data_IF_603913219943
#
_entry.id   IF_603913219943
#
_cell.length_a   1.000
_cell.length_b   1.000
_cell.length_c   1.000
_cell.angle_alpha   90.00
_cell.angle_beta   90.00
_cell.angle_gamma   90.00
#
_symmetry.space_group_name_H-M   'P 1'
#
loop_
_entity.id
_entity.type
_entity.pdbx_description
1 polymer ?
#
# COMPACT_ATOMS: atom_id res chain seq x y z
N UNK A 1 18.86 -20.07 14.32
CA UNK A 1 18.01 -18.65 14.29
C UNK A 1 18.35 -17.91 13.92
N UNK A 2 17.67 -17.42 12.91
CA UNK A 2 17.76 -16.35 11.99
C UNK A 2 17.24 -14.83 12.78
N UNK A 3 18.68 -13.57 12.43
CA UNK A 3 18.07 -12.24 13.62
C UNK A 3 18.69 -11.41 12.44
N UNK A 4 17.05 -10.81 12.46
CA UNK A 4 16.74 -9.94 11.17
C UNK A 4 16.91 -8.37 12.50
N UNK A 5 17.42 -7.58 11.58
CA UNK A 5 17.38 -6.01 12.17
C UNK A 5 16.02 -5.29 11.76
N UNK A 6 15.43 -4.43 12.88
CA UNK A 6 14.72 -3.73 12.61
C UNK A 6 14.27 -2.77 10.86
N UNK A 7 15.41 -2.43 10.30
CA UNK A 7 15.49 -2.11 8.76
C UNK A 7 15.45 -2.94 7.67
N UNK A 8 15.97 -4.30 7.90
CA UNK A 8 15.07 -5.28 7.17
C UNK A 8 14.09 -5.78 7.30
N UNK A 9 13.32 -6.02 8.66
CA UNK A 9 11.86 -5.72 8.62
C UNK A 9 10.74 -5.06 7.64
N UNK A 10 11.46 -3.70 8.26
CA UNK A 10 10.44 -2.67 7.30
C UNK A 10 11.07 -2.62 5.65
N UNK A 11 11.87 -3.05 5.29
CA UNK A 11 12.38 -3.22 3.93
C UNK A 11 11.83 -4.55 3.32
N UNK A 12 11.45 -5.55 4.38
CA UNK A 12 10.78 -6.61 3.57
C UNK A 12 9.14 -6.38 3.69
N UNK A 13 8.86 -5.69 4.71
CA UNK A 13 6.94 -5.09 4.39
C UNK A 13 7.14 -4.54 3.32
N UNK A 14 7.85 -3.67 3.18
CA UNK A 14 7.62 -2.77 1.99
C UNK A 14 7.42 -2.89 0.96
N UNK A 15 8.77 -4.35 0.74
CA UNK A 15 9.06 -5.22 -0.69
C UNK A 15 7.52 -6.00 -0.80
N UNK A 16 7.13 -6.62 0.12
CA UNK A 16 5.57 -7.05 0.19
C UNK A 16 4.65 -6.94 -0.02
N UNK A 17 4.26 -5.23 -0.05
CA UNK A 17 3.43 -4.13 -0.58
C UNK A 17 3.48 -4.34 -1.79
N UNK A 18 4.76 -4.04 -2.33
CA UNK A 18 5.08 -3.67 -3.59
C UNK A 18 4.41 -4.90 -4.08
N UNK A 19 5.37 -5.93 -4.38
CA UNK A 19 4.99 -7.21 -4.81
C UNK A 19 3.12 -7.47 -4.97
N UNK A 20 2.91 -7.36 -3.83
CA UNK A 20 1.13 -7.85 -3.89
C UNK A 20 0.50 -6.61 -4.71
N UNK A 21 0.86 -5.37 -4.74
CA UNK A 21 0.71 -3.96 -5.38
C UNK A 21 0.68 -4.53 -6.91
N UNK A 22 2.26 -4.63 -7.70
CA UNK A 22 2.27 -5.36 -8.59
C UNK A 22 1.96 -6.45 -9.03
N UNK A 23 1.68 -7.39 -8.55
CA UNK A 23 0.87 -9.08 -8.85
C UNK A 23 -0.35 -8.77 -9.20
N UNK A 24 -0.99 -7.58 -8.38
CA UNK A 24 -3.03 -7.18 -8.77
C UNK A 24 -2.53 -6.39 -10.08
N UNK A 25 -1.63 -5.78 -10.40
CA UNK A 25 -1.70 -4.93 -11.42
C UNK A 25 -1.29 -5.69 -13.03
N UNK A 26 -0.80 -7.13 -13.10
CA UNK A 26 -0.36 -7.66 -14.11
C UNK A 26 -1.37 -8.83 -14.32
N UNK A 27 -1.87 -9.44 -13.10
CA UNK A 27 -3.09 -10.05 -12.84
C UNK A 27 -4.66 -9.24 -13.82
N UNK A 28 -4.30 -8.04 -13.78
CA UNK A 28 -5.17 -6.97 -14.42
C UNK A 28 -5.04 -7.44 -15.82
N UNK A 29 -3.85 -7.44 -16.16
CA UNK A 29 -2.91 -6.74 -17.63
C UNK A 29 -3.59 -8.42 -18.12
N UNK A 30 -3.18 -9.39 -17.50
CA UNK A 30 -3.61 -10.99 -18.14
C UNK A 30 -5.19 -11.30 -18.64
N UNK A 31 -6.36 -10.49 -17.94
CA UNK A 31 -7.37 -10.67 -18.68
C UNK A 31 -7.78 -9.59 -19.35
N UNK A 32 -7.07 -8.43 -20.05
CA UNK A 32 -7.47 -7.19 -20.43
C UNK A 32 -6.77 -7.23 -22.09
N UNK A 33 -7.69 -6.34 -22.80
CA UNK A 33 -7.32 -5.88 -24.09
C UNK A 33 -7.39 -4.01 -24.00
N UNK A 34 -6.69 -3.88 -25.74
CA UNK A 34 -6.10 -2.84 -25.25
C UNK A 34 -7.11 -2.05 -26.10
N UNK A 35 -7.60 -1.10 -26.49
CA UNK A 35 -8.03 -0.07 -27.40
C UNK A 35 -7.62 1.58 -27.29
N UNK A 36 -7.86 2.04 -28.55
CA UNK A 36 -7.94 3.34 -28.60
C UNK A 36 -9.50 4.12 -28.20
N UNK A 37 -8.80 5.03 -26.73
CA UNK A 37 -9.95 5.72 -26.58
C UNK A 37 -10.28 7.13 -26.80
N UNK A 38 -11.36 7.88 -26.91
CA UNK A 38 -11.49 9.53 -26.83
C UNK A 38 -11.41 9.68 -25.76
N UNK A 39 -11.38 11.32 -25.43
CA UNK A 39 -11.91 12.01 -24.67
C UNK A 39 -13.13 12.34 -24.69
N UNK A 40 -14.65 12.46 -24.61
CA UNK A 40 -15.83 12.81 -24.77
C UNK A 40 -15.92 14.57 -24.67
N UNK A 41 -15.39 14.45 -22.85
CA UNK A 41 -15.87 15.93 -21.81
C UNK A 41 -14.99 15.76 -20.44
N UNK A 42 -15.38 16.59 -19.64
CA UNK A 42 -15.11 16.50 -18.21
C UNK A 42 -16.35 16.17 -17.11
N UNK A 43 -16.32 15.56 -16.32
CA UNK A 43 -17.04 15.73 -15.39
C UNK A 43 -16.55 16.55 -14.03
N UNK A 44 -16.95 17.37 -13.19
CA UNK A 44 -16.56 18.25 -12.85
C UNK A 44 -17.16 18.18 -11.43
N UNK A 45 -16.16 17.96 -10.49
CA UNK A 45 -16.88 17.64 -9.06
C UNK A 45 -16.36 18.39 -8.17
N UNK A 46 -16.97 19.29 -6.97
CA UNK A 46 -16.29 20.52 -6.04
C UNK A 46 -17.01 21.88 -6.23
N UNK A 47 -17.36 22.12 -5.76
CA UNK A 47 -17.27 23.97 -5.42
C UNK A 47 -16.13 24.83 -4.82
N UNK A 48 -15.65 24.07 -4.61
CA UNK A 48 -14.20 25.24 -3.92
C UNK A 48 -12.90 24.51 -4.54
N UNK A 49 -12.60 23.33 -4.65
CA UNK A 49 -11.31 22.63 -4.99
C UNK A 49 -12.41 21.64 -6.17
N UNK A 50 -11.76 22.42 -7.59
CA UNK A 50 -12.30 21.88 -8.68
C UNK A 50 -11.29 20.79 -9.65
N UNK A 51 -11.92 19.65 -9.12
CA UNK A 51 -11.60 18.64 -9.69
C UNK A 51 -12.05 17.82 -11.18
N UNK A 52 -11.03 17.54 -11.91
CA UNK A 52 -11.64 17.05 -13.50
C UNK A 52 -11.28 15.95 -13.47
N UNK A 53 -12.38 15.28 -13.62
CA UNK A 53 -12.22 13.65 -14.72
C UNK A 53 -12.44 13.77 -16.18
N UNK A 54 -11.69 13.18 -16.66
CA UNK A 54 -12.03 13.10 -18.31
C UNK A 54 -12.92 12.00 -18.24
N UNK A 55 -13.97 12.14 -19.53
CA UNK A 55 -14.57 10.87 -19.92
C UNK A 55 -14.24 10.27 -21.08
N UNK A 56 -13.80 9.01 -21.11
CA UNK A 56 -13.52 8.38 -22.28
C UNK A 56 -14.45 7.48 -22.54
N UNK A 57 -14.56 7.49 -23.81
CA UNK A 57 -15.22 6.62 -24.57
C UNK A 57 -14.12 6.27 -25.90
N UNK A 58 -14.65 4.01 -25.60
CA UNK A 58 -13.79 3.59 -26.49
C UNK A 58 -14.72 2.64 -27.08
N UNK A 59 -14.53 1.88 -28.37
CA UNK A 59 -15.05 1.07 -28.62
C UNK A 59 -14.93 -0.20 -28.57
N UNK A 60 -15.51 -1.78 -27.82
CA UNK A 60 -15.13 -2.87 -27.67
C UNK A 60 -15.86 -3.67 -28.42
N UNK A 61 -15.41 -4.94 -28.23
CA UNK A 61 -16.27 -6.00 -28.85
C UNK A 61 -17.77 -6.43 -28.35
N UNK A 62 -18.01 -5.83 -27.27
CA UNK A 62 -19.48 -5.80 -26.30
C UNK A 62 -20.28 -4.52 -26.74
N UNK A 63 -19.53 -3.61 -27.54
CA UNK A 63 -20.05 -1.95 -28.27
C UNK A 63 -19.29 -1.24 -27.29
N UNK A 64 -19.97 -0.07 -27.65
CA UNK A 64 -19.07 1.28 -27.07
C UNK A 64 -19.76 1.44 -25.38
N UNK A 65 -18.59 1.77 -25.16
CA UNK A 65 -18.15 2.20 -23.60
C UNK A 65 -17.80 3.05 -22.82
N UNK A 66 -18.58 3.57 -22.33
CA UNK A 66 -17.90 5.18 -21.71
C UNK A 66 -17.40 4.66 -20.03
N UNK A 67 -15.74 5.40 -19.50
CA UNK A 67 -15.60 5.32 -18.38
C UNK A 67 -14.98 6.80 -17.48
N UNK A 68 -14.89 6.80 -16.52
CA UNK A 68 -14.68 7.97 -15.61
C UNK A 68 -13.24 7.67 -15.55
N UNK A 69 -12.17 8.51 -16.15
CA UNK A 69 -10.73 8.42 -15.90
C UNK A 69 -9.98 8.96 -14.77
N UNK A 70 -9.17 8.52 -14.23
CA UNK A 70 -8.10 9.63 -12.93
C UNK A 70 -8.38 10.56 -13.02
N UNK A 71 -8.27 11.70 -11.92
CA UNK A 71 -8.59 12.91 -12.19
C UNK A 71 -7.46 13.86 -12.33
N UNK A 72 -7.59 14.59 -12.44
CA UNK A 72 -6.34 16.17 -13.29
C UNK A 72 -5.42 15.58 -13.95
N UNK A 73 -5.57 14.71 -15.14
CA UNK A 73 -5.15 14.02 -16.31
C UNK A 73 -5.18 15.30 -17.32
N UNK A 74 -4.06 15.78 -17.75
CA UNK A 74 -3.77 16.69 -18.46
C UNK A 74 -3.66 16.17 -20.17
N UNK A 75 -5.24 15.65 -20.17
CA UNK A 75 -5.59 15.19 -21.31
C UNK A 75 -6.54 16.30 -22.07
N UNK A 76 -6.64 16.84 -23.61
CA UNK A 76 -7.41 18.05 -24.36
C UNK A 76 -8.70 17.24 -24.41
N UNK A 77 -9.79 17.30 -24.70
CA UNK A 77 -11.18 17.15 -24.94
C UNK A 77 -10.51 16.79 -26.61
N UNK A 78 -11.65 15.24 -27.09
CA UNK A 78 -11.36 14.86 -28.15
C UNK A 78 -9.49 14.62 -28.38
N UNK A 79 -9.01 14.26 -27.37
CA UNK A 79 -7.66 13.62 -27.30
C UNK A 79 -7.89 11.93 -27.54
N UNK A 80 -7.03 11.70 -28.12
CA UNK A 80 -6.86 9.72 -27.86
C UNK A 80 -5.97 9.24 -27.41
N UNK A 81 -6.96 8.09 -26.49
CA UNK A 81 -5.46 8.01 -24.98
C UNK A 81 -5.71 6.15 -25.39
N UNK A 82 -4.15 5.57 -24.87
CA UNK A 82 -4.56 4.08 -24.89
C UNK A 82 -5.33 3.76 -23.95
N UNK A 83 -6.21 2.98 -24.15
CA UNK A 83 -7.45 2.11 -22.93
C UNK A 83 -6.63 0.85 -22.82
N UNK A 84 -6.57 0.37 -21.78
CA UNK A 84 -6.70 -1.34 -20.88
C UNK A 84 -8.10 -1.62 -20.26
N UNK A 85 -8.89 -2.29 -20.79
CA UNK A 85 -10.17 -2.67 -20.31
C UNK A 85 -9.99 -4.13 -20.02
N UNK A 86 -10.83 -5.08 -19.21
CA UNK A 86 -11.18 -6.04 -18.64
C UNK A 86 -11.87 -6.66 -19.99
N UNK A 87 -11.59 -7.85 -20.58
CA UNK A 87 -12.86 -8.75 -21.76
C UNK A 87 -14.16 -9.03 -21.40
N UNK A 88 -13.73 -9.38 -20.07
CA UNK A 88 -15.41 -9.89 -19.35
C UNK A 88 -15.81 -8.64 -18.75
N UNK A 89 -15.60 -8.06 -18.73
CA UNK A 89 -16.11 -6.59 -18.04
C UNK A 89 -15.59 -5.38 -18.49
N UNK A 90 -15.78 -4.99 -19.55
CA UNK A 90 -15.20 -3.40 -20.62
C UNK A 90 -15.38 -2.22 -19.57
N UNK A 91 -16.32 -1.82 -18.36
CA UNK A 91 -16.55 -1.08 -17.71
C UNK A 91 -15.35 -0.76 -17.07
N UNK A 92 -14.82 -2.01 -16.30
CA UNK A 92 -13.05 -2.13 -15.79
C UNK A 92 -12.36 -1.53 -16.79
N UNK A 93 -12.14 0.00 -17.39
CA UNK A 93 -11.44 0.11 -18.06
C UNK A 93 -10.28 1.05 -17.13
N UNK A 94 -9.35 1.44 -17.61
CA UNK A 94 -8.41 2.76 -17.41
C UNK A 94 -7.60 3.27 -18.56
N UNK A 95 -7.59 4.41 -18.53
CA UNK A 95 -5.97 4.89 -19.18
C UNK A 95 -4.50 4.25 -19.27
N UNK A 96 -4.23 3.71 -20.50
CA UNK A 96 -3.10 2.64 -20.22
C UNK A 96 -1.80 3.87 -19.94
N UNK A 97 -1.35 4.99 -19.15
CA UNK A 97 -0.48 5.82 -18.96
C UNK A 97 0.07 4.94 -17.77
N UNK A 98 1.08 5.55 -17.37
CA UNK A 98 1.81 5.75 -16.31
C UNK A 98 0.83 6.63 -14.66
N UNK A 99 0.39 7.31 -15.13
CA UNK A 99 -0.89 8.13 -14.26
C UNK A 99 -2.33 7.78 -14.72
N UNK A 100 -2.46 7.21 -15.35
CA UNK A 100 -3.80 6.66 -15.73
C UNK A 100 -3.94 5.61 -14.84
N UNK A 101 -3.27 4.35 -14.92
CA UNK A 101 -2.66 3.13 -14.13
C UNK A 101 -2.11 2.44 -13.31
N UNK A 102 -1.16 3.23 -13.23
CA UNK A 102 -0.31 2.87 -12.00
C UNK A 102 -0.08 3.91 -10.56
N UNK A 103 0.14 5.12 -10.95
CA UNK A 103 -0.24 6.17 -10.03
C UNK A 103 -0.52 6.08 -8.59
N UNK A 104 -2.23 6.16 -9.29
CA UNK A 104 -3.30 6.15 -7.88
C UNK A 104 -2.85 4.66 -7.07
N UNK A 105 -2.41 3.25 -7.47
CA UNK A 105 -2.52 2.54 -6.63
C UNK A 105 -1.27 2.31 -5.74
N UNK A 106 -0.02 3.13 -6.80
CA UNK A 106 0.93 3.28 -6.23
C UNK A 106 1.08 4.58 -4.79
N UNK A 107 0.88 5.36 -5.05
CA UNK A 107 0.10 6.51 -3.72
C UNK A 107 -0.20 5.80 -2.78
N UNK A 108 -1.47 4.82 -2.75
CA UNK A 108 -2.20 4.29 -1.92
C UNK A 108 -0.73 3.21 -1.25
N UNK A 109 -0.41 2.45 -1.83
CA UNK A 109 1.17 1.88 -1.40
C UNK A 109 1.95 2.69 -0.64
N UNK A 110 2.05 3.76 -0.79
CA UNK A 110 3.24 4.52 -0.19
C UNK A 110 2.42 4.87 1.32
N UNK A 111 0.79 5.41 1.16
CA UNK A 111 0.48 5.44 2.51
C UNK A 111 0.36 4.36 3.63
N UNK A 112 0.48 3.36 2.82
CA UNK A 112 0.04 2.16 3.81
C UNK A 112 1.88 1.69 4.32
N UNK A 113 2.91 1.70 2.95
CA UNK A 113 3.99 2.04 3.98
C UNK A 113 4.82 2.56 4.70
N UNK A 114 4.08 3.86 4.31
CA UNK A 114 4.86 4.58 6.44
C UNK A 114 3.56 4.26 7.22
N UNK A 115 2.57 3.32 7.03
CA UNK A 115 1.68 3.46 8.13
C UNK A 115 2.45 1.81 8.88
N UNK A 116 3.03 1.46 8.03
CA UNK A 116 3.87 0.08 8.59
C UNK A 116 4.88 0.98 8.92
N UNK A 117 5.98 1.72 8.87
CA UNK A 117 7.07 1.99 9.64
C UNK A 117 6.66 2.83 10.32
N UNK A 118 5.78 3.47 10.34
CA UNK A 118 5.41 4.30 12.19
C UNK A 118 4.98 3.15 13.17
N UNK A 119 4.12 2.19 12.53
CA UNK A 119 4.02 0.86 13.92
C UNK A 119 5.19 0.65 13.72
N UNK A 120 6.31 -0.18 13.18
CA UNK A 120 7.14 -0.92 13.30
C UNK A 120 8.39 0.13 14.13
N UNK A 121 8.31 1.30 14.19
CA UNK A 121 9.03 2.05 14.97
C UNK A 121 8.29 2.32 15.96
N UNK A 122 7.01 2.36 16.05
CA UNK A 122 6.83 2.89 17.35
C UNK A 122 6.50 1.67 18.67
N UNK A 123 6.23 0.28 17.82
CA UNK A 123 6.04 -1.06 18.85
C UNK A 123 6.89 -1.48 19.02
N UNK A 124 8.14 -1.20 18.38
CA UNK A 124 9.76 -1.96 18.76
C UNK A 124 11.01 -1.08 18.56
N UNK A 125 11.52 -1.28 19.57
CA UNK A 125 12.73 -0.35 20.43
C UNK A 125 14.11 -0.59 19.24
N UNK A 126 14.83 0.20 19.11
CA UNK A 126 15.88 0.12 18.23
C UNK A 126 16.31 -1.35 18.22
N UNK A 127 16.71 -1.87 19.27
CA UNK A 127 17.80 -2.80 19.89
C UNK A 127 16.41 -4.30 19.66
N UNK A 128 15.45 -4.71 19.41
CA UNK A 128 14.43 -5.44 19.09
C UNK A 128 14.96 -6.70 17.86
N UNK A 129 15.51 -7.75 18.65
CA UNK A 129 16.04 -8.69 17.31
C UNK A 129 14.96 -9.56 17.19
N UNK A 130 14.14 -9.40 15.90
CA UNK A 130 13.17 -11.20 15.40
C UNK A 130 14.17 -12.17 15.15
N UNK A 131 13.63 -13.38 16.42
CA UNK A 131 14.22 -14.37 15.63
C UNK A 131 12.80 -15.06 15.20
N UNK A 132 13.58 -16.26 14.07
CA UNK A 132 12.98 -17.46 14.08
C UNK A 132 13.62 -18.52 14.03
N UNK A 133 13.11 -19.67 14.32
CA UNK A 133 12.88 -21.42 14.29
C UNK A 133 12.14 -21.80 13.64
N UNK A 134 12.59 -22.27 12.80
CA UNK A 134 12.39 -23.56 11.73
C UNK A 134 11.58 -24.71 12.58
N UNK A 135 10.23 -25.37 12.56
CA UNK A 135 9.87 -26.11 13.41
C UNK A 135 9.03 -25.69 14.06
N UNK A 136 8.98 -24.51 14.94
CA UNK A 136 8.37 -23.95 15.71
C UNK A 136 8.06 -22.49 15.32
N UNK A 137 6.43 -22.18 14.75
CA UNK A 137 6.46 -20.97 14.68
C UNK A 137 5.96 -19.94 16.00
N UNK A 138 7.02 -19.42 16.50
CA UNK A 138 6.96 -18.46 17.44
C UNK A 138 7.80 -17.64 17.08
N UNK A 139 7.58 -16.38 16.86
CA UNK A 139 7.91 -15.10 16.95
C UNK A 139 8.63 -14.37 18.06
N UNK A 140 9.82 -14.67 18.61
CA UNK A 140 10.22 -14.35 19.69
C UNK A 140 10.70 -12.96 19.81
N UNK A 141 10.53 -11.72 20.13
CA UNK A 141 11.33 -10.98 20.64
C UNK A 141 12.06 -10.99 21.53
N UNK A 142 13.30 -10.88 20.98
CA UNK A 142 14.58 -10.82 21.90
C UNK A 142 15.15 -9.26 22.40
N UNK A 143 15.23 -9.18 23.55
CA UNK A 143 15.69 -7.99 23.98
C UNK A 143 17.20 -7.80 24.48
N UNK A 144 17.41 -6.86 23.93
CA UNK A 144 19.48 -7.24 24.66
C UNK A 144 19.62 -7.19 25.24
N UNK A 145 21.06 -7.99 26.02
CA UNK A 145 21.03 -8.55 27.36
C UNK A 145 21.66 -7.58 28.56
N UNK A 146 22.26 -6.31 28.03
CA UNK A 146 21.87 -4.86 28.92
C UNK A 146 20.75 -4.36 29.92
N UNK A 147 19.85 -5.08 29.39
CA UNK A 147 18.11 -4.81 29.78
C UNK A 147 17.43 -5.80 30.82
N UNK A 148 18.45 -7.01 30.83
CA UNK A 148 17.72 -8.47 31.03
C UNK A 148 18.35 -8.21 32.86
N UNK A 149 19.87 -7.57 32.87
CA UNK A 149 20.59 -7.41 33.91
C UNK A 149 20.08 -6.23 35.19
N UNK A 150 19.24 -5.49 34.78
CA UNK A 150 18.93 -4.42 35.80
C UNK A 150 17.90 -5.14 36.45
N UNK A 151 18.26 -4.94 37.64
CA UNK A 151 17.53 -5.85 38.83
C UNK A 151 16.74 -4.91 39.26
N UNK A 152 15.40 -5.63 39.40
CA UNK A 152 14.19 -5.46 39.42
C UNK A 152 14.34 -4.71 41.17
N UNK A 153 14.39 -3.54 41.41
CA UNK A 153 13.93 -2.60 42.46
C UNK A 153 13.20 -3.24 43.36
N UNK A 154 13.50 -4.39 44.30
CA UNK A 154 11.81 -4.77 44.78
C UNK A 154 12.35 -3.77 45.91
N UNK A 155 10.92 -3.26 46.00
CA UNK A 155 10.53 -2.20 46.94
C UNK A 155 10.13 -2.79 47.88
N UNK A 156 11.27 -3.31 48.99
CA UNK A 156 11.18 -3.56 50.26
C UNK A 156 10.38 -2.83 50.71
N UNK A 157 9.03 -2.85 50.98
CA UNK A 157 8.60 -2.41 52.45
C UNK A 157 9.20 -2.82 53.71
N UNK A 158 9.21 -0.82 54.03
CA UNK A 158 9.57 -1.54 55.70
C UNK A 158 9.02 -2.05 56.62
N UNK A 159 9.42 -3.35 57.41
CA UNK A 159 8.44 -3.66 57.82
C UNK A 159 7.94 -2.99 59.14
N UNK A 160 7.21 -2.63 59.45
CA UNK A 160 6.53 -1.62 60.86
C UNK A 160 6.36 -2.18 61.68
N UNK A 161 7.43 -2.16 63.08
CA UNK A 161 7.82 -2.40 63.65
C UNK A 161 6.88 -2.34 64.67
N UNK A 162 5.87 -3.27 65.23
CA UNK A 162 5.00 -3.08 66.32
C UNK A 162 5.63 -3.24 67.52
N UNK A 163 5.74 -2.56 68.45
CA UNK A 163 6.25 -2.03 69.99
C UNK A 163 5.27 -2.62 70.76
N UNK A 164 5.99 -3.31 71.83
CA UNK A 164 4.52 -4.08 73.49
C UNK A 164 4.10 -2.60 73.54
#
# INVERSE_FOLDING_TARGET
MWTMKRNTVSAVGGAIILLFYFLNKITFLFGASFAEGKVTGYEVIGRRITIHYPIVRFDSPKGWVTFKAESNLEIPQNGKVPVVYKTSDPAEAYIFTFWGFWAGGLVISVIVFLAWIIFFTSFFSRETVFGFEPGKLRLRIIRPPEEQERPRFSFRRPLRRKNP
#
